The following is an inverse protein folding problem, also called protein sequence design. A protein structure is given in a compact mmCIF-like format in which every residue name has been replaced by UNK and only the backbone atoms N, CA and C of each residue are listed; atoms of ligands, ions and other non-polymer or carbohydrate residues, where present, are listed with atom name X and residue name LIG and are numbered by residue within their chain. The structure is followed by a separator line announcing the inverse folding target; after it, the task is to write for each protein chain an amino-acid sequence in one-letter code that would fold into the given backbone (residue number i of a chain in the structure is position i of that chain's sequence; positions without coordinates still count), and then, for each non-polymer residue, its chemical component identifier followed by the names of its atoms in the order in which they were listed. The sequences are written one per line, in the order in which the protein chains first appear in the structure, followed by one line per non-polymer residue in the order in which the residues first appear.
data_IF_641799578501
#
_entry.id   IF_641799578501
#
_cell.length_a   1.000
_cell.length_b   1.000
_cell.length_c   1.000
_cell.angle_alpha   90.00
_cell.angle_beta   90.00
_cell.angle_gamma   90.00
#
_symmetry.space_group_name_H-M   'P 1'
#
loop_
_entity.id
_entity.type
_entity.pdbx_description
1 polymer ?
#
# COMPACT_ATOMS: atom_id res chain seq x y z
N UNK A 1 -4.59 1.13 -4.96
CA UNK A 1 -4.79 2.82 -5.29
C UNK A 1 -4.19 3.23 -3.42
N UNK A 2 -3.30 2.92 -2.68
CA UNK A 2 -2.95 3.59 -2.06
C UNK A 2 -1.24 4.06 -1.71
N UNK A 3 -0.84 3.44 -3.18
CA UNK A 3 0.91 3.24 -2.73
C UNK A 3 1.12 4.24 -2.89
N UNK A 4 2.16 4.94 -2.48
CA UNK A 4 2.84 6.45 -2.55
C UNK A 4 2.05 7.51 -2.35
N UNK A 5 1.42 7.40 -2.08
CA UNK A 5 -0.15 8.54 -1.69
C UNK A 5 -0.56 8.89 -0.35
N UNK A 6 -0.42 7.64 0.49
CA UNK A 6 -1.14 8.09 1.63
C UNK A 6 0.20 8.06 3.08
N UNK A 7 0.12 8.72 3.43
CA UNK A 7 0.87 8.60 5.25
C UNK A 7 -0.27 8.11 6.34
N UNK A 8 0.32 6.86 6.82
CA UNK A 8 0.06 6.86 8.43
C UNK A 8 0.64 7.33 9.55
N UNK A 9 -0.27 7.11 10.40
CA UNK A 9 0.12 7.48 11.98
C UNK A 9 -0.49 6.81 12.97
N UNK A 10 0.33 6.44 13.80
CA UNK A 10 -0.36 5.62 14.83
C UNK A 10 0.53 5.88 16.26
N UNK A 11 0.01 5.43 17.44
CA UNK A 11 0.26 5.76 18.61
C UNK A 11 1.12 4.04 19.11
N UNK A 12 0.26 3.08 17.98
CA UNK A 12 0.35 1.56 18.24
C UNK A 12 2.06 1.28 18.34
N UNK A 13 2.89 1.61 17.65
CA UNK A 13 4.36 1.43 17.25
C UNK A 13 4.40 0.41 16.28
N UNK A 14 5.44 0.21 15.68
CA UNK A 14 5.76 -0.84 14.70
C UNK A 14 5.80 -2.35 15.19
N UNK A 15 4.62 -3.16 14.11
CA UNK A 15 4.75 -4.52 14.94
C UNK A 15 5.13 -5.36 13.25
N UNK A 16 6.30 -5.88 13.02
CA UNK A 16 6.33 -6.59 12.26
C UNK A 16 5.81 -7.51 11.84
N UNK A 17 5.34 -7.31 11.01
CA UNK A 17 4.40 -8.96 10.02
C UNK A 17 4.88 -10.32 9.92
N UNK A 18 4.38 -10.94 10.36
CA UNK A 18 5.04 -12.47 10.05
C UNK A 18 5.34 -13.00 8.36
N UNK A 19 4.32 -11.92 7.20
CA UNK A 19 4.04 -12.52 6.26
C UNK A 19 5.44 -12.50 5.29
N UNK A 20 6.55 -11.83 6.23
CA UNK A 20 7.89 -11.62 5.07
C UNK A 20 8.81 -12.78 6.38
N UNK A 21 8.77 -13.14 6.84
CA UNK A 21 9.49 -14.14 7.75
C UNK A 21 9.87 -13.39 8.63
N UNK A 22 9.81 -12.54 9.14
CA UNK A 22 10.53 -10.93 10.08
C UNK A 22 10.43 -11.98 11.91
N UNK A 23 11.21 -12.04 12.35
CA UNK A 23 11.42 -12.38 13.84
C UNK A 23 11.92 -11.07 14.75
N UNK A 24 11.72 -9.87 14.16
CA UNK A 24 11.88 -8.78 14.48
C UNK A 24 11.38 -8.25 15.90
N UNK A 25 11.92 -7.91 17.09
CA UNK A 25 10.94 -7.57 18.19
C UNK A 25 10.06 -6.00 17.44
N UNK A 26 8.90 -6.04 18.74
CA UNK A 26 7.72 -5.03 18.15
C UNK A 26 8.82 -3.91 18.64
N UNK A 27 8.41 -2.84 17.90
CA UNK A 27 8.95 -1.11 18.61
C UNK A 27 7.95 -0.25 19.19
N UNK A 28 7.47 -0.32 20.59
CA UNK A 28 5.99 0.06 20.84
C UNK A 28 6.72 0.50 21.93
N UNK A 29 5.61 1.49 23.07
CA UNK A 29 5.70 1.63 24.73
C UNK A 29 6.00 0.57 24.98
N UNK A 30 5.66 -0.36 25.26
CA UNK A 30 5.58 -1.10 25.71
C UNK A 30 7.23 -1.70 25.57
N UNK A 31 7.62 -1.75 24.73
CA UNK A 31 8.95 -2.54 24.48
C UNK A 31 10.11 -1.74 24.63
N UNK A 32 9.89 -0.25 24.32
CA UNK A 32 10.50 0.59 24.59
C UNK A 32 10.69 1.52 25.85
N UNK A 33 9.27 1.45 26.87
CA UNK A 33 9.20 2.33 27.87
C UNK A 33 9.03 3.77 27.65
N UNK A 34 8.87 4.07 26.29
CA UNK A 34 8.25 5.39 26.05
C UNK A 34 7.27 5.85 25.16
N UNK A 35 6.88 6.93 24.68
CA UNK A 35 5.56 6.99 23.83
C UNK A 35 5.99 6.68 22.66
N UNK A 36 5.25 6.10 21.58
CA UNK A 36 6.10 5.72 20.18
C UNK A 36 4.74 6.16 19.08
N UNK A 37 5.18 7.57 18.26
CA UNK A 37 4.40 7.64 17.23
C UNK A 37 5.11 6.73 15.79
N UNK A 38 4.30 6.10 15.39
CA UNK A 38 5.04 5.56 14.04
C UNK A 38 4.18 5.96 13.12
N UNK A 39 5.18 6.11 11.49
CA UNK A 39 4.67 6.79 10.59
C UNK A 39 5.13 6.24 9.49
N UNK A 40 3.85 5.67 9.03
CA UNK A 40 4.27 4.94 7.45
C UNK A 40 3.66 5.00 6.28
N UNK A 41 4.53 4.81 5.37
CA UNK A 41 4.00 5.13 3.99
C UNK A 41 3.80 3.66 3.18
N UNK A 42 2.63 3.32 2.49
CA UNK A 42 3.14 2.15 1.53
C UNK A 42 3.71 2.02 0.14
N UNK A 43 5.01 1.63 0.05
CA UNK A 43 5.72 2.03 -0.83
C UNK A 43 5.64 0.63 -2.15
N UNK A 44 4.99 -0.79 -1.68
CA UNK A 44 5.11 -1.85 -2.54
C UNK A 44 3.51 -2.22 -2.28
N UNK A 45 2.80 -3.46 -3.07
CA UNK A 45 1.91 -3.56 -3.26
C UNK A 45 2.04 -5.40 -3.48
N UNK A 46 1.29 -6.14 -3.31
CA UNK A 46 1.63 -7.90 -3.74
C UNK A 46 1.42 -7.58 -5.20
N UNK A 47 1.85 -8.58 -5.83
CA UNK A 47 1.52 -8.89 -7.11
C UNK A 47 0.20 -9.42 -7.07
N UNK A 48 -0.18 -10.17 -6.33
CA UNK A 48 -1.85 -10.83 -6.30
C UNK A 48 -2.84 -10.03 -6.59
N UNK A 49 -2.31 -8.86 -5.87
CA UNK A 49 -3.55 -7.37 -5.73
C UNK A 49 -3.98 -6.68 -7.15
N UNK A 50 -2.43 -6.19 -7.83
CA UNK A 50 -2.18 -6.14 -9.26
C UNK A 50 -2.84 -6.90 -9.93
N UNK A 51 -3.04 -8.24 -9.92
CA UNK A 51 -3.09 -9.19 -10.63
C UNK A 51 -4.80 -8.75 -10.74
N UNK A 52 -5.44 -9.09 -9.44
CA UNK A 52 -7.11 -9.32 -9.10
C UNK A 52 -7.45 -7.99 -9.78
N UNK A 53 -7.13 -7.09 -9.49
CA UNK A 53 -7.90 -5.49 -9.86
C UNK A 53 -7.23 -5.75 -11.57
N UNK A 54 -6.36 -5.84 -12.35
CA UNK A 54 -5.89 -6.01 -13.98
C UNK A 54 -7.40 -7.24 -14.37
N UNK A 55 -7.46 -8.08 -13.70
CA UNK A 55 -8.34 -8.86 -14.08
C UNK A 55 -10.12 -8.64 -14.07
N UNK A 56 -10.27 -8.13 -13.03
CA UNK A 56 -11.67 -7.09 -12.59
C UNK A 56 -12.05 -6.20 -13.95
N UNK A 57 -10.49 -5.44 -14.06
CA UNK A 57 -10.80 -4.33 -15.17
C UNK A 57 -11.38 -5.09 -17.04
N UNK A 58 -10.36 -6.39 -16.98
CA UNK A 58 -10.49 -7.19 -18.28
C UNK A 58 -12.65 -7.66 -18.07
N UNK A 59 -13.08 -7.89 -16.65
CA UNK A 59 -13.99 -8.79 -16.40
C UNK A 59 -15.39 -7.81 -17.02
N UNK A 60 -14.78 -6.52 -16.66
CA UNK A 60 -16.07 -5.46 -16.55
C UNK A 60 -16.07 -5.06 -18.24
N UNK A 61 -14.38 -4.71 -18.92
CA UNK A 61 -14.69 -4.30 -20.08
C UNK A 61 -15.15 -5.70 -21.19
N UNK A 62 -15.13 -6.57 -20.78
CA UNK A 62 -15.38 -7.98 -21.30
C UNK A 62 -16.93 -7.86 -21.35
N UNK A 63 -17.37 -7.24 -20.26
CA UNK A 63 -18.91 -7.08 -19.63
C UNK A 63 -19.70 -6.50 -20.35
N UNK A 64 -18.81 -5.41 -20.73
CA UNK A 64 -19.70 -3.58 -21.59
C UNK A 64 -20.19 -4.24 -23.67
N UNK A 65 -18.96 -5.10 -23.40
CA UNK A 65 -18.69 -5.17 -24.80
C UNK A 65 -19.63 -6.40 -25.11
N UNK A 66 -19.81 -7.70 -24.42
CA UNK A 66 -20.71 -8.58 -24.18
C UNK A 66 -22.30 -8.03 -24.94
N UNK A 67 -22.92 -8.63 -25.48
CA UNK A 67 -24.46 -8.16 -26.19
C UNK A 67 -25.23 -8.75 -25.29
N UNK A 68 -25.83 -7.56 -24.37
CA UNK A 68 -26.75 -8.40 -23.29
C UNK A 68 -27.52 -9.44 -23.14
N UNK A 69 -27.65 -10.58 -22.83
CA UNK A 69 -28.68 -11.72 -22.81
C UNK A 69 -27.83 -12.88 -23.17
N UNK A 70 -26.71 -12.69 -23.73
CA UNK A 70 -25.59 -13.92 -23.90
C UNK A 70 -24.77 -14.85 -22.63
N UNK A 71 -25.03 -15.95 -23.10
CA UNK A 71 -24.74 -17.18 -21.89
C UNK A 71 -23.29 -16.42 -21.31
N UNK A 72 -22.32 -16.06 -21.76
CA UNK A 72 -21.36 -15.58 -21.21
C UNK A 72 -21.26 -14.27 -20.44
N UNK A 73 -21.99 -13.09 -20.71
CA UNK A 73 -22.86 -12.30 -19.95
C UNK A 73 -23.52 -12.82 -18.84
N UNK A 74 -24.53 -13.74 -18.51
CA UNK A 74 -25.19 -14.08 -17.79
C UNK A 74 -23.69 -14.66 -16.92
N UNK A 75 -22.97 -15.55 -17.18
CA UNK A 75 -21.89 -16.33 -16.60
C UNK A 75 -21.06 -15.58 -15.43
N UNK A 76 -20.56 -14.23 -16.70
CA UNK A 76 -19.78 -13.37 -16.04
C UNK A 76 -20.55 -11.83 -14.90
N UNK A 77 -22.45 -12.15 -14.93
CA UNK A 77 -22.95 -11.48 -13.62
C UNK A 77 -23.34 -12.14 -12.89
N UNK A 78 -23.23 -13.15 -12.99
CA UNK A 78 -23.64 -14.07 -12.00
C UNK A 78 -22.62 -14.90 -11.09
N UNK A 79 -21.58 -14.60 -11.44
CA UNK A 79 -20.14 -14.35 -10.68
C UNK A 79 -20.02 -13.34 -9.96
N UNK A 80 -20.18 -13.78 -7.93
CA UNK A 80 -20.05 -12.89 -7.28
C UNK A 80 -18.26 -12.41 -6.90
N UNK A 81 -18.44 -11.04 -6.35
CA UNK A 81 -17.14 -10.21 -6.49
C UNK A 81 -15.99 -10.85 -5.48
N UNK A 82 -16.82 -11.80 -4.53
CA UNK A 82 -16.15 -12.69 -3.48
C UNK A 82 -14.91 -13.98 -4.35
N UNK A 83 -16.10 -14.28 -5.46
CA UNK A 83 -15.94 -15.89 -6.08
C UNK A 83 -15.10 -15.19 -6.95
N UNK A 84 -14.87 -14.16 -7.82
CA UNK A 84 -13.69 -13.72 -8.63
C UNK A 84 -12.39 -13.70 -7.66
N UNK A 85 -12.51 -13.00 -6.87
CA UNK A 85 -11.29 -12.92 -5.65
C UNK A 85 -10.53 -14.19 -5.81
N UNK A 86 -11.47 -15.21 -5.18
CA UNK A 86 -11.15 -16.53 -4.83
C UNK A 86 -10.35 -17.33 -6.04
N UNK A 87 -10.79 -17.37 -6.82
CA UNK A 87 -10.25 -17.88 -8.57
C UNK A 87 -8.93 -17.11 -8.79
N UNK A 88 -8.96 -15.83 -9.07
CA UNK A 88 -7.84 -14.96 -9.33
C UNK A 88 -6.95 -15.52 -8.19
N UNK A 89 -7.04 -15.63 -6.94
CA UNK A 89 -5.90 -15.77 -5.74
C UNK A 89 -5.11 -17.42 -5.91
N UNK A 90 -6.49 -18.12 -6.45
CA UNK A 90 -5.82 -19.66 -6.78
C UNK A 90 -4.90 -20.18 -7.47
N UNK A 91 -4.94 -18.97 -8.90
CA UNK A 91 -4.28 -19.32 -10.31
C UNK A 91 -2.82 -18.41 -9.85
N UNK A 92 -2.98 -17.68 -9.26
CA UNK A 92 -2.00 -16.78 -8.97
C UNK A 92 -0.64 -17.33 -7.75
N UNK A 93 -1.19 -17.67 -6.63
CA UNK A 93 -0.95 -18.62 -5.68
C UNK A 93 0.17 -19.36 -6.19
N UNK A 94 -0.16 -20.56 -6.83
CA UNK A 94 1.19 -21.48 -7.11
C UNK A 94 2.35 -21.23 -7.63
N UNK A 95 2.23 -19.53 -8.80
CA UNK A 95 3.65 -19.30 -9.63
C UNK A 95 4.15 -18.47 -8.77
N UNK A 96 3.61 -17.44 -8.21
CA UNK A 96 4.19 -16.00 -7.97
C UNK A 96 4.41 -15.85 -6.30
N UNK A 97 4.02 -16.61 -5.13
CA UNK A 97 4.54 -16.16 -3.67
C UNK A 97 3.76 -15.31 -3.49
N UNK A 98 4.73 -15.16 -2.51
CA UNK A 98 4.58 -13.12 -1.88
C UNK A 98 5.46 -12.28 -2.16
N UNK A 99 5.13 -12.30 -3.77
CA UNK A 99 5.80 -11.26 -4.74
C UNK A 99 5.17 -9.74 -4.49
N UNK A 100 6.17 -8.93 -4.21
CA UNK A 100 5.53 -7.76 -4.26
C UNK A 100 6.07 -6.72 -5.64
N UNK A 101 5.20 -5.73 -5.35
CA UNK A 101 5.49 -4.84 -7.12
C UNK A 101 5.75 -2.63 -6.48
N UNK A 102 6.86 -2.51 -6.57
CA UNK A 102 7.54 -1.68 -6.73
C UNK A 102 7.23 -0.42 -7.74
N UNK A 103 7.10 0.55 -8.02
CA UNK A 103 7.03 1.43 -8.94
C UNK A 103 8.52 1.34 -8.91
N UNK A 104 9.02 1.85 -10.90
CA UNK A 104 10.45 2.11 -11.22
C UNK A 104 10.89 2.78 -10.42
N UNK A 105 10.60 4.50 -10.08
CA UNK A 105 10.77 5.77 -9.58
C UNK A 105 11.17 5.28 -8.03
N UNK A 106 11.24 4.13 -7.68
CA UNK A 106 10.90 4.41 -6.17
C UNK A 106 11.93 4.99 -5.41
N UNK A 107 12.98 5.28 -5.54
CA UNK A 107 14.22 6.10 -5.32
C UNK A 107 13.59 7.47 -5.11
N UNK A 108 13.19 8.53 -6.42
CA UNK A 108 12.73 9.88 -6.46
C UNK A 108 11.33 9.86 -5.03
N UNK A 109 10.46 8.74 -5.38
CA UNK A 109 9.41 8.76 -4.05
C UNK A 109 9.70 8.65 -2.75
N UNK A 110 10.71 8.47 -2.30
CA UNK A 110 11.27 7.65 -1.46
C UNK A 110 11.74 8.98 -0.64
N UNK A 111 13.14 9.69 -1.41
CA UNK A 111 13.06 11.04 -1.80
C UNK A 111 12.03 12.27 -1.29
N UNK A 112 11.05 12.30 -2.12
CA UNK A 112 10.37 13.34 -1.92
C UNK A 112 9.78 13.09 -0.81
N UNK A 113 9.11 11.75 -0.55
CA UNK A 113 8.39 11.51 0.85
C UNK A 113 9.24 11.87 2.37
N UNK A 114 10.52 11.50 1.91
CA UNK A 114 11.10 11.72 3.09
C UNK A 114 11.61 13.28 3.54
N UNK A 115 11.53 14.19 2.68
CA UNK A 115 10.97 15.57 2.92
C UNK A 115 9.87 15.95 3.22
N UNK A 116 8.23 15.57 2.47
CA UNK A 116 7.25 15.77 2.92
C UNK A 116 7.58 15.39 4.46
N UNK A 117 7.71 14.30 4.91
CA UNK A 117 7.38 13.49 5.80
C UNK A 117 8.96 14.28 7.13
N UNK A 118 9.80 14.86 6.95
CA UNK A 118 10.73 15.59 8.03
C UNK A 118 9.93 17.14 8.02
N UNK A 119 9.30 17.72 7.06
CA UNK A 119 8.85 19.11 7.25
C UNK A 119 7.90 19.13 7.96
N UNK A 120 6.97 18.23 7.43
CA UNK A 120 6.35 17.81 8.51
C UNK A 120 5.91 17.79 10.21
N UNK A 121 6.97 16.78 10.23
CA UNK A 121 7.71 16.76 12.05
C UNK A 121 8.67 17.95 12.20
N UNK A 122 9.56 18.78 11.67
CA UNK A 122 9.72 19.86 12.14
C UNK A 122 8.80 20.94 12.44
N UNK A 123 7.78 21.73 11.22
CA UNK A 123 6.99 22.24 11.69
C UNK A 123 6.23 21.76 13.06
N UNK A 124 5.46 20.77 13.22
CA UNK A 124 5.03 20.38 14.52
C UNK A 124 5.95 20.26 16.14
N UNK A 125 6.82 20.45 15.89
CA UNK A 125 8.05 20.22 16.92
C UNK A 125 8.86 21.76 17.29
N UNK A 126 8.60 22.24 16.29
CA UNK A 126 9.39 23.79 16.24
C UNK A 126 8.02 24.61 15.84
N UNK A 127 7.53 25.08 16.36
CA UNK A 127 6.39 26.19 16.73
C UNK A 127 6.68 27.42 15.50
N UNK A 128 8.12 27.74 16.72
CA UNK A 128 8.72 29.12 16.48
C UNK A 128 9.50 29.50 14.80
N UNK A 129 9.68 28.02 14.38
CA UNK A 129 10.49 28.49 12.63
C UNK A 129 9.45 28.44 11.89
N UNK A 130 9.60 29.26 11.05
CA UNK A 130 8.66 29.16 9.42
C UNK A 130 9.26 28.18 8.62
N UNK A 131 8.72 28.19 7.70
CA UNK A 131 8.95 27.10 6.59
C UNK A 131 10.39 27.25 5.81
N UNK A 132 10.79 28.94 5.49
CA UNK A 132 12.09 29.24 4.86
C UNK A 132 13.04 28.80 6.44
N UNK A 133 12.97 28.83 7.27
CA UNK A 133 13.97 28.65 8.14
C UNK A 133 14.59 26.95 8.05
N UNK A 134 13.32 26.08 8.88
CA UNK A 134 13.27 24.50 8.22
C UNK A 134 14.07 24.44 6.70
N UNK A 135 13.86 24.99 5.34
CA UNK A 135 14.32 24.55 4.50
C UNK A 135 15.81 24.58 4.41
N UNK A 136 16.01 26.01 5.46
CA UNK A 136 17.79 25.92 5.71
C UNK A 136 18.63 24.98 5.69
N UNK A 137 17.64 23.95 6.80
CA UNK A 137 18.26 22.60 7.53
C UNK A 137 17.92 21.91 6.94
N UNK A 138 17.34 21.81 5.63
CA UNK A 138 16.67 20.18 4.93
C UNK A 138 17.77 20.02 3.53
N UNK A 139 18.97 20.68 3.47
CA UNK A 139 19.89 20.78 2.51
C UNK A 139 20.94 20.01 2.48
#
# INVERSE_FOLDING_TARGET
ERVNRTIQISDSGISPGAGVGNHRMKINEESLGVKVIAIGVPTVVHAATIANDTIDLVIDELSRQAKSGTEFYKMLSSMDRMEKNNLIREILNPSFGDLMVTPKEVDTVVESLSKVIANGINMAIQPNLDMEDINKFMN
#
